data_IF_342782815176
#
_entry.id   IF_342782815176
#
_cell.length_a   1.000
_cell.length_b   1.000
_cell.length_c   1.000
_cell.angle_alpha   90.00
_cell.angle_beta   90.00
_cell.angle_gamma   90.00
#
_symmetry.space_group_name_H-M   'P 1'
#
loop_
_entity.id
_entity.type
_entity.pdbx_description
1 polymer ?
#
# COMPACT_ATOMS: atom_id res chain seq x y z
N UNK A 1 -4.81 41.82 -11.18
CA UNK A 1 -4.96 40.75 -12.01
C UNK A 1 -4.78 41.41 -13.26
N UNK A 2 -3.85 42.20 -14.11
CA UNK A 2 -3.79 42.70 -15.25
C UNK A 2 -2.93 42.22 -16.70
N UNK A 3 -3.96 41.99 -17.77
CA UNK A 3 -3.97 41.31 -19.17
C UNK A 3 -2.91 41.71 -19.67
N UNK A 4 -1.81 41.03 -20.05
CA UNK A 4 -1.19 41.52 -21.40
C UNK A 4 -2.05 41.38 -22.73
N UNK A 5 -2.22 42.31 -23.54
CA UNK A 5 -2.91 42.38 -25.01
C UNK A 5 -1.87 41.39 -26.22
N UNK A 6 -2.22 40.38 -26.60
CA UNK A 6 -1.58 40.02 -27.57
C UNK A 6 -2.90 40.67 -28.93
N UNK A 7 -2.60 40.86 -29.94
CA UNK A 7 -2.93 41.68 -31.13
C UNK A 7 -3.25 40.19 -32.16
N UNK A 8 -4.29 40.40 -33.19
CA UNK A 8 -4.93 39.59 -33.81
C UNK A 8 -4.02 38.98 -34.92
N UNK A 9 -4.20 37.06 -34.89
CA UNK A 9 -4.39 36.72 -36.19
C UNK A 9 -5.72 36.18 -36.60
N UNK A 10 -6.32 36.95 -37.76
CA UNK A 10 -7.58 36.31 -37.98
C UNK A 10 -7.51 35.85 -39.57
N UNK A 11 -7.54 34.81 -39.66
CA UNK A 11 -8.22 33.60 -41.19
C UNK A 11 -9.05 33.06 -40.97
N UNK A 12 -10.41 33.06 -41.71
CA UNK A 12 -11.87 32.68 -41.68
C UNK A 12 -11.86 31.09 -42.60
N UNK A 13 -12.93 30.87 -41.54
CA UNK A 13 -13.44 29.57 -41.80
C UNK A 13 -14.05 29.43 -43.05
N UNK A 14 -14.92 28.22 -43.52
CA UNK A 14 -15.85 27.96 -44.17
C UNK A 14 -16.20 26.26 -43.47
N UNK A 15 -18.02 26.70 -42.98
CA UNK A 15 -18.65 25.42 -43.24
C UNK A 15 -19.25 24.31 -44.20
N UNK A 16 -19.38 23.37 -44.03
CA UNK A 16 -20.90 22.84 -43.94
C UNK A 16 -21.09 21.52 -42.92
N UNK A 17 -22.10 21.59 -42.07
CA UNK A 17 -23.77 21.02 -42.33
C UNK A 17 -23.36 19.44 -42.69
N UNK A 18 -24.28 18.98 -41.55
CA UNK A 18 -25.15 18.43 -40.81
C UNK A 18 -25.16 16.76 -40.09
N UNK A 19 -25.89 17.10 -38.64
CA UNK A 19 -26.95 16.21 -38.73
C UNK A 19 -27.35 16.04 -37.14
N UNK A 20 -29.08 16.12 -37.26
CA UNK A 20 -28.99 16.08 -35.93
C UNK A 20 -29.19 14.43 -35.59
N UNK A 21 -29.32 14.50 -34.05
CA UNK A 21 -29.91 13.51 -32.92
C UNK A 21 -30.76 13.96 -31.53
N UNK A 22 -31.85 14.19 -31.68
CA UNK A 22 -32.64 14.21 -30.39
C UNK A 22 -32.47 13.25 -29.48
N UNK A 23 -32.47 13.73 -28.23
CA UNK A 23 -33.38 13.05 -27.49
C UNK A 23 -32.26 12.98 -25.83
N UNK A 24 -32.21 13.55 -24.64
CA UNK A 24 -33.77 14.05 -24.18
C UNK A 24 -33.44 14.56 -22.57
N UNK A 25 -34.13 15.34 -22.39
CA UNK A 25 -33.74 16.58 -21.07
C UNK A 25 -34.70 15.27 -19.81
N UNK A 26 -34.38 15.48 -18.82
CA UNK A 26 -34.92 15.36 -17.18
C UNK A 26 -34.28 15.83 -16.59
N UNK A 27 -35.11 17.18 -16.07
CA UNK A 27 -35.25 18.12 -15.07
C UNK A 27 -34.16 18.11 -13.55
N UNK A 28 -33.42 19.68 -13.50
CA UNK A 28 -33.27 19.20 -12.10
C UNK A 28 -34.54 19.13 -11.12
N UNK A 29 -34.30 19.10 -9.71
CA UNK A 29 -35.47 19.53 -8.95
C UNK A 29 -34.20 20.14 -7.84
N UNK A 30 -34.49 21.41 -7.50
CA UNK A 30 -34.16 22.19 -6.53
C UNK A 30 -34.78 22.04 -5.04
N UNK A 31 -34.99 22.40 -4.14
CA UNK A 31 -34.73 22.85 -2.97
C UNK A 31 -36.03 21.27 -1.96
N UNK A 32 -35.66 21.49 -0.90
CA UNK A 32 -35.14 21.99 0.31
C UNK A 32 -35.39 21.49 1.61
N UNK A 33 -34.51 22.26 2.65
CA UNK A 33 -34.68 22.28 3.98
C UNK A 33 -34.37 20.97 4.82
N UNK A 34 -33.32 20.83 5.50
CA UNK A 34 -32.99 20.83 6.77
C UNK A 34 -34.44 20.56 7.83
N UNK A 35 -34.12 19.50 8.35
CA UNK A 35 -34.57 19.02 9.48
C UNK A 35 -34.80 18.06 10.10
N UNK A 36 -34.00 17.40 11.32
CA UNK A 36 -34.40 16.62 12.08
C UNK A 36 -33.19 16.25 13.31
N UNK A 37 -33.61 17.27 14.71
CA UNK A 37 -33.28 16.45 15.74
C UNK A 37 -32.40 15.07 15.71
N UNK A 38 -31.61 14.60 16.17
CA UNK A 38 -31.05 13.17 16.88
C UNK A 38 -30.94 13.75 18.34
N UNK A 39 -31.87 12.60 18.80
CA UNK A 39 -31.45 12.26 20.58
C UNK A 39 -30.00 11.86 20.73
N UNK A 40 -29.65 12.50 21.88
CA UNK A 40 -28.73 11.73 22.99
C UNK A 40 -28.83 10.63 22.68
N UNK A 41 -27.52 9.74 22.67
CA UNK A 41 -26.97 8.93 23.63
C UNK A 41 -25.88 8.86 23.38
N UNK A 42 -25.60 8.78 25.14
CA UNK A 42 -24.07 9.03 25.82
C UNK A 42 -23.42 7.32 25.81
N UNK A 43 -22.33 7.41 25.32
CA UNK A 43 -21.32 6.30 26.24
C UNK A 43 -20.45 7.00 26.08
N UNK A 44 -20.09 7.53 27.00
CA UNK A 44 -18.89 8.01 27.33
C UNK A 44 -18.10 7.12 27.80
N UNK A 45 -17.36 5.77 27.43
CA UNK A 45 -16.25 5.24 27.72
C UNK A 45 -14.92 5.71 28.21
N UNK A 46 -14.55 6.23 29.17
CA UNK A 46 -13.65 6.41 29.64
C UNK A 46 -12.18 5.94 29.33
N UNK A 47 -11.74 6.40 28.42
CA UNK A 47 -10.34 5.65 28.22
C UNK A 47 -8.92 6.51 29.12
N UNK A 48 -8.66 5.74 30.26
CA UNK A 48 -7.99 6.25 31.16
C UNK A 48 -6.05 5.50 30.37
N UNK A 49 -5.41 7.04 29.81
CA UNK A 49 -4.12 6.42 29.24
C UNK A 49 -3.59 6.82 30.87
N UNK A 50 -2.95 5.63 31.51
CA UNK A 50 -1.58 5.87 32.32
C UNK A 50 -0.77 6.05 31.67
N UNK A 51 0.01 6.88 31.67
CA UNK A 51 1.63 7.36 31.28
C UNK A 51 2.42 6.64 33.08
N UNK A 52 3.35 5.52 32.75
CA UNK A 52 3.84 5.04 34.13
C UNK A 52 5.23 5.60 33.76
N UNK A 53 5.99 6.21 34.33
CA UNK A 53 7.30 6.91 34.17
C UNK A 53 8.45 5.61 35.30
N UNK A 54 9.10 5.78 34.14
CA UNK A 54 10.31 5.07 34.26
C UNK A 54 11.29 4.77 36.13
N UNK A 55 10.49 4.20 36.80
CA UNK A 55 12.28 4.28 38.01
C UNK A 55 11.81 2.44 38.69
N UNK A 56 13.04 1.47 38.34
CA UNK A 56 13.57 0.73 39.26
C UNK A 56 12.14 -0.20 40.09
N UNK A 57 12.69 -1.45 39.46
CA UNK A 57 11.99 -2.35 40.35
C UNK A 57 13.65 -3.24 40.28
N UNK A 58 13.80 -4.25 41.77
CA UNK A 58 14.47 -5.28 41.70
C UNK A 58 14.41 -6.41 41.27
N UNK A 59 15.66 -6.99 40.96
CA UNK A 59 15.30 -8.66 40.39
C UNK A 59 15.54 -9.17 41.11
N UNK A 60 14.18 -10.40 40.90
CA UNK A 60 14.04 -11.72 41.44
C UNK A 60 15.02 -12.55 40.24
N UNK A 61 15.20 -13.45 41.16
CA UNK A 61 15.69 -14.71 40.12
C UNK A 61 14.87 -15.45 40.00
N UNK A 62 14.29 -15.84 38.93
CA UNK A 62 13.63 -16.59 38.23
C UNK A 62 14.64 -17.94 38.00
N UNK A 63 14.39 -19.31 39.04
CA UNK A 63 14.96 -20.11 38.90
C UNK A 63 14.40 -20.85 37.51
N UNK A 64 15.79 -21.15 36.54
CA UNK A 64 15.72 -21.96 35.07
C UNK A 64 15.69 -23.54 35.28
N UNK A 65 14.95 -24.00 34.88
CA UNK A 65 14.88 -25.31 35.19
C UNK A 65 15.63 -25.56 34.52
N UNK A 66 16.32 -26.26 34.22
CA UNK A 66 17.42 -26.95 33.19
C UNK A 66 16.93 -28.14 32.75
N UNK A 67 17.70 -29.01 31.74
CA UNK A 67 17.40 -30.15 31.23
C UNK A 67 17.38 -31.76 32.40
N UNK A 68 16.14 -31.83 32.94
CA UNK A 68 16.77 -32.76 33.91
C UNK A 68 16.59 -33.76 33.19
N UNK A 69 18.38 -34.27 32.66
CA UNK A 69 18.36 -36.10 32.40
C UNK A 69 17.82 -36.55 33.95
N UNK A 70 17.27 -37.26 33.60
CA UNK A 70 16.76 -38.28 35.07
C UNK A 70 17.70 -39.71 34.63
N UNK A 71 18.53 -39.14 35.68
CA UNK A 71 19.41 -40.65 35.74
C UNK A 71 18.74 -41.73 36.52
N UNK A 72 18.61 -42.85 36.16
CA UNK A 72 18.13 -44.12 36.16
C UNK A 72 18.62 -44.69 37.24
N UNK A 73 18.38 -44.27 38.13
CA UNK A 73 18.53 -44.37 39.62
C UNK A 73 17.72 -45.62 39.98
N UNK A 74 18.01 -47.04 40.17
CA UNK A 74 17.79 -47.75 40.67
C UNK A 74 17.02 -48.16 42.01
N UNK A 75 16.01 -48.04 41.90
CA UNK A 75 15.31 -47.67 43.44
C UNK A 75 14.94 -49.78 43.87
N UNK A 76 15.30 -50.12 44.20
CA UNK A 76 14.64 -51.01 45.04
C UNK A 76 13.31 -50.96 45.74
N UNK A 77 12.51 -50.96 45.30
CA UNK A 77 11.38 -50.79 46.65
C UNK A 77 10.03 -51.37 45.68
N UNK A 78 9.46 -52.42 46.49
CA UNK A 78 8.26 -53.29 46.42
C UNK A 78 7.06 -52.73 45.41
N UNK A 79 6.68 -53.35 44.33
CA UNK A 79 5.95 -53.47 43.56
C UNK A 79 4.68 -53.02 44.38
N UNK A 80 4.61 -51.76 44.41
CA UNK A 80 3.03 -51.45 45.10
C UNK A 80 2.02 -51.59 44.20
N UNK A 81 1.07 -52.22 44.47
CA UNK A 81 -0.11 -52.85 43.60
C UNK A 81 -0.43 -51.67 42.30
N UNK A 82 -0.18 -51.76 41.21
CA UNK A 82 -1.09 -51.45 40.26
C UNK A 82 -2.30 -50.70 40.39
N UNK A 83 -2.86 -49.59 40.95
CA UNK A 83 -4.01 -48.94 41.11
C UNK A 83 -5.25 -49.63 40.76
N UNK A 84 -5.97 -50.83 41.79
CA UNK A 84 -6.90 -51.39 41.79
C UNK A 84 -8.18 -51.53 41.49
N UNK A 85 -8.27 -49.98 41.76
CA UNK A 85 -9.43 -49.43 40.94
C UNK A 85 -9.36 -48.50 39.86
N UNK A 86 -8.27 -48.45 39.33
CA UNK A 86 -8.43 -47.70 37.73
C UNK A 86 -9.11 -48.21 36.72
N UNK A 87 -9.36 -49.19 36.63
CA UNK A 87 -10.46 -49.78 35.75
C UNK A 87 -11.76 -49.48 36.02
N UNK A 88 -12.76 -49.31 37.40
CA UNK A 88 -13.73 -48.54 37.76
C UNK A 88 -14.06 -47.38 37.40
N UNK A 89 -12.78 -46.25 36.39
CA UNK A 89 -13.40 -44.84 36.50
C UNK A 89 -13.28 -44.73 35.42
N UNK A 90 -14.50 -44.10 34.45
CA UNK A 90 -14.25 -44.14 33.00
C UNK A 90 -13.14 -42.56 32.95
N UNK A 91 -11.85 -42.84 32.41
CA UNK A 91 -11.15 -41.60 32.27
C UNK A 91 -11.29 -41.41 30.95
N UNK A 92 -11.06 -39.55 30.44
CA UNK A 92 -11.34 -39.67 28.99
C UNK A 92 -9.98 -40.13 28.62
N UNK A 93 -10.03 -40.53 27.34
CA UNK A 93 -9.17 -41.41 26.77
C UNK A 93 -8.81 -40.51 24.74
N UNK A 94 -7.95 -39.93 24.53
CA UNK A 94 -7.81 -39.27 23.49
C UNK A 94 -6.25 -39.39 22.63
N UNK A 95 -6.62 -39.83 21.17
CA UNK A 95 -4.99 -39.85 20.95
C UNK A 95 -4.56 -38.21 20.31
N UNK A 96 -5.43 -37.58 21.15
CA UNK A 96 -4.86 -35.99 20.88
C UNK A 96 -4.12 -35.99 21.78
N UNK A 97 -2.41 -35.27 21.32
CA UNK A 97 -1.36 -34.94 22.15
C UNK A 97 -1.79 -33.87 22.54
N UNK A 98 -1.38 -33.57 24.07
CA UNK A 98 -1.26 -32.52 24.98
C UNK A 98 -0.89 -31.27 24.81
N UNK A 99 1.11 -31.54 23.61
CA UNK A 99 1.80 -30.15 23.34
C UNK A 99 1.10 -30.32 21.55
N UNK A 100 1.08 -28.68 21.42
CA UNK A 100 0.42 -28.74 19.91
C UNK A 100 1.80 -29.44 18.82
N UNK A 101 2.55 -28.87 19.53
CA UNK A 101 4.16 -29.43 17.94
C UNK A 101 3.33 -28.55 16.67
N UNK A 102 3.45 -27.59 16.28
CA UNK A 102 2.51 -26.90 15.37
C UNK A 102 3.65 -26.96 14.43
N UNK A 103 4.93 -26.83 14.55
CA UNK A 103 6.09 -26.68 13.81
C UNK A 103 5.57 -27.97 12.36
N UNK A 104 5.35 -29.17 13.09
CA UNK A 104 5.25 -30.45 12.53
C UNK A 104 3.83 -30.58 11.87
N UNK A 105 2.75 -30.54 12.90
CA UNK A 105 1.36 -30.53 12.71
C UNK A 105 0.81 -29.42 11.61
N UNK A 106 1.33 -28.58 11.70
CA UNK A 106 0.50 -27.45 10.30
C UNK A 106 0.92 -27.80 9.08
N UNK A 107 1.96 -28.02 9.00
CA UNK A 107 2.72 -28.87 7.34
C UNK A 107 1.96 -29.87 7.16
N UNK A 108 1.70 -30.75 7.51
CA UNK A 108 0.98 -32.04 7.54
C UNK A 108 -0.61 -31.94 7.23
N UNK A 109 -1.64 -30.86 8.44
CA UNK A 109 -2.46 -30.67 8.30
C UNK A 109 -2.53 -29.50 6.77
N UNK A 110 -1.73 -28.69 6.49
CA UNK A 110 -1.71 -28.17 5.03
C UNK A 110 -1.50 -28.94 3.76
N UNK A 111 -0.57 -29.80 3.80
CA UNK A 111 -0.96 -30.72 2.89
C UNK A 111 -1.92 -31.84 2.82
N UNK A 112 -2.33 -31.73 3.96
CA UNK A 112 -3.89 -32.80 3.51
C UNK A 112 -5.02 -32.05 2.91
N UNK A 113 -4.70 -30.55 3.39
CA UNK A 113 -6.01 -29.61 2.38
C UNK A 113 -5.74 -29.45 0.77
N UNK A 114 -4.43 -29.25 0.48
CA UNK A 114 -3.74 -29.15 -0.51
C UNK A 114 -3.98 -30.53 -1.51
N UNK A 115 -3.73 -31.84 -0.55
CA UNK A 115 -3.87 -33.24 -1.54
C UNK A 115 -5.93 -33.22 -2.00
N UNK A 116 -6.37 -32.86 -0.98
CA UNK A 116 -7.90 -33.07 -0.50
C UNK A 116 -8.41 -31.65 -1.18
N UNK A 117 -7.76 -30.28 -1.96
CA UNK A 117 -8.27 -29.70 -2.44
C UNK A 117 -9.59 -28.97 -1.37
N UNK A 118 -9.31 -28.43 -0.52
CA UNK A 118 -10.37 -28.57 0.52
C UNK A 118 -11.35 -27.46 0.39
N UNK A 119 -10.41 -26.10 -0.09
CA UNK A 119 -10.97 -25.03 -0.21
C UNK A 119 -11.50 -24.80 -1.83
N UNK A 120 -11.18 -25.92 -2.71
CA UNK A 120 -12.25 -26.06 -3.89
C UNK A 120 -13.31 -26.51 -3.77
N UNK A 121 -13.68 -27.76 -3.12
CA UNK A 121 -14.47 -28.38 -2.27
C UNK A 121 -15.17 -27.93 -1.85
N UNK A 122 -14.95 -26.85 -0.75
CA UNK A 122 -15.66 -26.17 0.23
C UNK A 122 -16.81 -25.14 -0.27
N UNK A 123 -15.90 -24.27 -1.55
CA UNK A 123 -16.39 -23.20 -2.09
C UNK A 123 -17.66 -23.85 -3.32
N UNK A 124 -17.12 -25.11 -3.63
CA UNK A 124 -17.99 -25.82 -4.87
C UNK A 124 -19.54 -26.36 -3.94
N UNK A 125 -19.36 -27.02 -2.87
CA UNK A 125 -20.49 -27.45 -2.51
C UNK A 125 -21.41 -26.41 -1.59
N UNK A 126 -21.31 -24.99 -1.63
CA UNK A 126 -21.42 -23.78 -1.39
C UNK A 126 -22.27 -23.66 -2.08
N UNK A 127 -23.96 -22.86 -1.48
CA UNK A 127 -25.22 -23.02 -2.41
C UNK A 127 -25.34 -21.52 -2.24
N UNK A 128 -25.05 -20.50 -1.60
CA UNK A 128 -24.99 -19.19 -0.66
C UNK A 128 -24.52 -18.15 -1.99
N UNK A 129 -25.01 -17.01 -1.53
CA UNK A 129 -24.65 -15.98 -2.40
C UNK A 129 -22.98 -16.05 -3.06
N UNK A 130 -22.49 -15.64 -3.86
CA UNK A 130 -21.41 -14.75 -4.34
C UNK A 130 -20.61 -13.75 -3.15
N UNK A 131 -19.16 -14.11 -2.60
CA UNK A 131 -18.52 -13.51 -2.02
C UNK A 131 -17.39 -13.02 -2.51
N UNK A 132 -17.11 -11.83 -3.02
CA UNK A 132 -15.74 -11.57 -3.63
C UNK A 132 -14.85 -10.70 -2.57
N UNK A 133 -13.95 -11.23 -2.36
CA UNK A 133 -12.49 -9.95 -1.65
C UNK A 133 -11.47 -10.25 -2.50
N UNK A 134 -11.65 -8.45 -3.39
CA UNK A 134 -10.26 -8.61 -3.68
C UNK A 134 -9.01 -8.36 -3.12
N UNK A 135 -8.01 -8.73 -3.25
CA UNK A 135 -7.15 -9.16 -2.87
C UNK A 135 -6.14 -8.00 -3.31
N UNK A 136 -5.61 -6.60 -2.28
CA UNK A 136 -4.58 -6.07 -2.91
C UNK A 136 -3.04 -6.51 -3.02
N UNK A 137 -2.66 -6.40 -4.15
CA UNK A 137 -1.73 -7.01 -4.75
C UNK A 137 -0.37 -6.59 -4.25
N UNK A 138 0.39 -7.44 -3.23
CA UNK A 138 2.16 -7.02 -2.72
C UNK A 138 2.60 -6.90 -3.92
N UNK A 139 3.70 -6.06 -3.65
CA UNK A 139 5.38 -6.12 -4.38
C UNK A 139 5.97 -7.63 -4.57
N UNK A 140 6.04 -7.48 -5.73
CA UNK A 140 7.13 -8.79 -6.06
C UNK A 140 8.28 -8.14 -5.65
N UNK A 141 8.77 -7.63 -4.78
CA UNK A 141 9.87 -7.21 -4.57
C UNK A 141 11.06 -7.60 -3.01
N UNK A 142 10.54 -8.72 -2.58
CA UNK A 142 11.03 -9.50 -1.41
C UNK A 142 11.06 -9.82 -0.52
N UNK A 143 11.44 -10.23 0.37
CA UNK A 143 10.88 -11.62 1.82
C UNK A 143 9.13 -10.91 2.04
N UNK A 144 8.46 -10.89 2.60
CA UNK A 144 7.83 -10.87 3.66
C UNK A 144 8.04 -10.51 5.06
N UNK A 145 7.18 -9.56 5.12
CA UNK A 145 7.03 -9.15 6.79
C UNK A 145 5.87 -8.98 7.96
N UNK A 146 5.96 -9.04 8.76
CA UNK A 146 4.64 -9.00 10.01
C UNK A 146 3.77 -8.10 9.18
N UNK A 147 3.90 -6.76 8.98
CA UNK A 147 2.49 -6.33 7.90
C UNK A 147 1.61 -7.14 7.06
N UNK A 148 2.36 -7.84 6.21
CA UNK A 148 1.76 -9.03 5.54
C UNK A 148 1.17 -10.21 5.53
N UNK A 149 1.78 -10.61 6.88
CA UNK A 149 1.06 -11.40 7.77
C UNK A 149 -0.08 -11.46 8.58
N UNK A 150 -0.61 -10.08 8.94
CA UNK A 150 -1.57 -9.28 9.38
C UNK A 150 -2.57 -8.95 8.19
N UNK A 151 -1.86 -8.25 7.14
CA UNK A 151 -2.73 -8.42 6.10
C UNK A 151 -3.51 -9.63 5.20
N UNK A 152 -3.20 -10.67 5.29
CA UNK A 152 -3.29 -12.07 5.03
C UNK A 152 -4.20 -12.81 6.02
N UNK A 153 -3.70 -12.57 7.02
CA UNK A 153 -4.51 -13.54 7.61
C UNK A 153 -5.92 -12.65 8.25
N UNK A 154 -6.21 -11.47 8.16
CA UNK A 154 -7.23 -10.42 8.45
C UNK A 154 -8.47 -10.93 7.35
N UNK A 155 -7.95 -10.93 5.73
CA UNK A 155 -8.70 -11.49 4.49
C UNK A 155 -8.83 -13.10 4.57
N UNK A 156 -8.17 -13.83 5.48
CA UNK A 156 -8.70 -15.10 5.53
C UNK A 156 -9.37 -15.46 6.25
N UNK A 157 -9.20 -14.74 7.48
CA UNK A 157 -10.60 -14.98 8.55
C UNK A 157 -11.83 -14.53 7.97
N UNK A 158 -12.08 -13.69 7.61
CA UNK A 158 -12.90 -13.07 6.41
C UNK A 158 -14.03 -14.03 5.34
N UNK A 159 -12.66 -14.60 4.70
CA UNK A 159 -13.04 -15.40 3.89
C UNK A 159 -13.85 -16.61 4.60
N UNK A 160 -12.90 -17.32 5.49
CA UNK A 160 -13.16 -18.70 5.92
C UNK A 160 -14.67 -18.52 6.80
N UNK A 161 -15.01 -17.19 7.64
CA UNK A 161 -16.34 -16.93 8.43
C UNK A 161 -17.18 -17.27 7.08
N UNK A 162 -17.06 -16.25 6.04
CA UNK A 162 -17.94 -16.72 4.74
C UNK A 162 -18.21 -17.74 4.12
N UNK A 163 -17.17 -18.28 4.09
CA UNK A 163 -17.18 -20.00 3.75
C UNK A 163 -18.06 -20.81 4.58
N UNK A 164 -17.82 -20.25 6.18
CA UNK A 164 -18.77 -21.23 6.73
C UNK A 164 -19.87 -20.82 6.83
N UNK A 165 -20.73 -19.74 6.39
CA UNK A 165 -21.83 -19.23 6.26
C UNK A 165 -22.14 -19.25 4.64
N UNK A 166 -22.22 -20.39 4.82
CA UNK A 166 -22.38 -21.20 2.99
C UNK A 166 -22.45 -20.00 1.80
N UNK A 167 -21.47 -18.95 1.98
CA UNK A 167 -21.04 -18.10 0.84
C UNK A 167 -20.29 -19.04 -0.13
N UNK A 168 -19.65 -18.06 -1.38
CA UNK A 168 -19.22 -19.18 -2.56
C UNK A 168 -17.77 -17.66 -2.59
N UNK A 169 -17.27 -17.71 -1.76
CA UNK A 169 -15.87 -17.33 -1.58
C UNK A 169 -14.92 -17.36 -2.81
N UNK A 170 -15.05 -15.93 -3.51
CA UNK A 170 -13.96 -16.09 -4.57
C UNK A 170 -12.78 -14.92 -4.02
N UNK A 171 -11.26 -15.60 -3.56
CA UNK A 171 -10.30 -15.02 -3.15
C UNK A 171 -9.28 -15.61 -3.69
N UNK A 172 -9.05 -14.26 -5.30
CA UNK A 172 -7.52 -14.69 -5.66
C UNK A 172 -6.79 -13.96 -5.33
N UNK A 173 -5.73 -14.30 -5.06
CA UNK A 173 -4.66 -13.56 -4.45
C UNK A 173 -3.98 -13.07 -6.44
N UNK A 174 -3.17 -11.40 -5.66
CA UNK A 174 -1.90 -11.32 -6.66
C UNK A 174 -1.16 -10.35 -6.68
N UNK A 175 0.10 -10.20 -7.53
CA UNK A 175 0.89 -9.58 -7.05
C UNK A 175 1.12 -8.49 -8.36
N UNK A 176 1.85 -7.36 -7.83
CA UNK A 176 2.34 -6.07 -8.43
C UNK A 176 3.94 -6.75 -8.87
N UNK A 177 3.95 -6.48 -10.51
CA UNK A 177 5.63 -6.92 -10.88
C UNK A 177 6.31 -6.03 -11.93
N UNK A 178 5.79 -4.48 -11.88
CA UNK A 178 5.85 -3.46 -11.82
C UNK A 178 6.68 -2.67 -11.31
N UNK A 179 7.55 -1.34 -12.27
CA UNK A 179 7.79 -0.40 -11.18
C UNK A 179 9.33 -0.47 -10.63
N UNK A 180 9.52 0.85 -10.44
CA UNK A 180 10.76 1.16 -9.99
C UNK A 180 11.65 0.30 -8.73
N UNK A 181 10.88 -0.24 -7.64
CA UNK A 181 11.73 -1.14 -6.95
C UNK A 181 11.99 -2.28 -7.61
N UNK A 182 11.58 -3.52 -8.36
CA UNK A 182 11.81 -4.30 -8.87
C UNK A 182 13.18 -4.19 -9.44
N UNK A 183 12.92 -2.58 -11.04
CA UNK A 183 14.08 -2.26 -11.52
C UNK A 183 15.60 -1.97 -10.48
N UNK A 184 15.37 -1.51 -9.46
CA UNK A 184 16.21 -1.07 -8.81
C UNK A 184 17.20 -2.46 -7.89
N UNK A 185 16.29 -3.24 -7.73
CA UNK A 185 16.63 -4.50 -6.83
C UNK A 185 17.59 -5.15 -7.76
N UNK A 186 17.42 -5.18 -9.13
CA UNK A 186 17.41 -5.83 -10.79
C UNK A 186 18.97 -5.01 -10.86
N UNK A 187 19.05 -4.07 -10.49
CA UNK A 187 20.60 -3.41 -10.92
C UNK A 187 21.33 -3.32 -9.29
N UNK A 188 20.79 -3.31 -8.20
CA UNK A 188 21.37 -3.47 -7.09
C UNK A 188 22.33 -4.55 -7.29
N UNK A 189 21.76 -6.19 -7.71
CA UNK A 189 21.78 -7.40 -8.25
C UNK A 189 23.23 -7.50 -8.66
N UNK A 190 23.11 -6.78 -9.55
CA UNK A 190 24.14 -6.79 -11.02
C UNK A 190 25.21 -6.51 -10.52
N UNK A 191 26.72 -6.88 -10.75
CA UNK A 191 27.82 -6.28 -11.64
C UNK A 191 27.87 -4.98 -11.61
N UNK A 192 29.18 -4.08 -11.28
CA UNK A 192 29.18 -2.93 -12.31
C UNK A 192 29.28 -2.71 -13.46
N UNK A 193 30.34 -3.86 -14.22
CA UNK A 193 30.67 -4.29 -15.26
C UNK A 193 28.80 -4.74 -16.16
N UNK A 194 28.32 -5.54 -15.79
CA UNK A 194 26.98 -5.64 -16.18
C UNK A 194 25.92 -4.81 -16.38
N UNK A 195 26.28 -3.72 -15.76
CA UNK A 195 25.44 -2.52 -15.76
C UNK A 195 25.65 -1.34 -17.08
N UNK A 196 27.20 -1.98 -17.37
CA UNK A 196 27.44 -0.78 -18.96
C UNK A 196 26.40 -1.03 -20.08
N UNK A 197 26.98 -2.73 -19.78
CA UNK A 197 25.96 -3.85 -21.50
C UNK A 197 24.47 -3.40 -21.01
N UNK A 198 23.64 -3.34 -20.43
CA UNK A 198 22.20 -3.45 -19.53
C UNK A 198 21.35 -2.15 -20.86
N UNK A 199 20.86 -3.30 -21.89
CA UNK A 199 19.81 -2.55 -22.67
C UNK A 199 18.38 -1.85 -21.70
N UNK A 200 17.65 -1.77 -21.83
CA UNK A 200 16.10 -1.68 -21.63
C UNK A 200 15.50 -3.03 -21.87
N UNK A 201 15.62 -3.64 -22.72
CA UNK A 201 14.90 -5.18 -23.00
C UNK A 201 15.54 -5.79 -22.22
N UNK A 202 16.89 -6.20 -21.92
CA UNK A 202 17.81 -6.99 -20.96
C UNK A 202 17.07 -6.75 -19.48
N UNK A 203 16.85 -5.40 -19.55
CA UNK A 203 17.03 -5.07 -18.06
C UNK A 203 15.13 -5.56 -17.75
N UNK A 204 14.68 -5.07 -18.69
CA UNK A 204 12.95 -5.55 -18.51
C UNK A 204 13.03 -7.62 -18.42
N UNK A 205 13.01 -7.90 -19.07
CA UNK A 205 13.47 -9.70 -19.12
C UNK A 205 14.14 -9.83 -17.50
N UNK A 206 15.14 -9.30 -17.34
CA UNK A 206 15.70 -9.79 -15.63
C UNK A 206 14.85 -9.47 -14.86
N UNK A 207 14.19 -8.39 -14.83
CA UNK A 207 12.88 -7.69 -13.60
C UNK A 207 11.80 -8.87 -13.69
N UNK A 208 11.23 -9.24 -14.84
CA UNK A 208 10.21 -10.13 -15.20
C UNK A 208 10.72 -11.63 -14.81
N UNK A 209 12.20 -11.87 -14.55
CA UNK A 209 12.38 -13.01 -14.28
C UNK A 209 12.24 -13.11 -12.53
N UNK A 210 13.11 -11.85 -12.15
CA UNK A 210 13.18 -11.50 -10.47
C UNK A 210 11.54 -11.63 -10.18
N UNK A 211 10.81 -10.69 -10.92
CA UNK A 211 9.15 -10.68 -10.15
C UNK A 211 8.87 -12.05 -10.00
N UNK A 212 8.54 -12.90 -11.09
CA UNK A 212 8.33 -14.05 -11.06
C UNK A 212 8.82 -15.04 -10.42
N UNK A 213 10.38 -14.92 -9.64
CA UNK A 213 10.86 -15.65 -8.85
C UNK A 213 10.24 -15.18 -7.40
N UNK A 214 10.32 -14.09 -7.03
CA UNK A 214 9.62 -13.44 -5.60
C UNK A 214 8.64 -14.07 -5.65
N UNK A 215 7.57 -13.95 -6.25
CA UNK A 215 6.03 -14.41 -6.38
C UNK A 215 6.41 -15.85 -5.95
N UNK A 216 6.94 -16.71 -6.41
CA UNK A 216 6.92 -18.59 -6.36
C UNK A 216 7.31 -17.97 -4.47
N UNK A 217 8.26 -17.51 -4.09
CA UNK A 217 9.16 -17.35 -2.47
C UNK A 217 7.77 -17.19 -1.65
N UNK A 218 7.45 -16.18 -2.12
CA UNK A 218 5.98 -14.93 -1.43
C UNK A 218 4.80 -16.01 -1.43
N UNK A 219 4.60 -16.65 -2.21
CA UNK A 219 3.25 -17.26 -2.60
C UNK A 219 3.63 -18.52 -1.85
N UNK A 220 4.50 -19.11 -1.56
CA UNK A 220 5.16 -20.36 -0.67
C UNK A 220 4.52 -19.97 0.78
N UNK A 221 5.21 -19.03 0.90
CA UNK A 221 5.12 -18.19 2.63
C UNK A 221 3.84 -17.72 3.04
N UNK A 222 2.84 -17.74 2.18
CA UNK A 222 1.37 -17.12 2.08
C UNK A 222 1.28 -18.42 2.51
N UNK A 223 1.42 -19.53 1.33
CA UNK A 223 0.58 -21.16 1.92
C UNK A 223 0.82 -21.09 3.28
N UNK A 224 1.97 -20.68 3.76
CA UNK A 224 2.89 -21.38 4.92
C UNK A 224 2.02 -20.77 6.15
N UNK A 225 1.58 -19.65 5.80
CA UNK A 225 0.50 -18.83 6.47
C UNK A 225 -0.81 -19.47 6.88
N UNK A 226 -1.41 -20.34 6.00
CA UNK A 226 -2.31 -21.45 6.15
C UNK A 226 -3.76 -20.84 4.99
N UNK A 227 -2.98 -19.61 4.87
CA UNK A 227 -4.01 -18.48 3.74
C UNK A 227 -5.04 -19.55 2.96
N UNK A 228 -6.33 -19.45 2.84
CA UNK A 228 -7.09 -20.17 1.25
C UNK A 228 -7.31 -19.25 0.94
N UNK A 229 -7.11 -19.64 -0.75
CA UNK A 229 -6.96 -18.87 -1.85
C UNK A 229 -6.79 -19.51 -3.45
N UNK A 230 -7.07 -19.11 -4.21
CA UNK A 230 -6.98 -19.71 -5.69
C UNK A 230 -5.60 -19.05 -5.86
N UNK A 231 -4.60 -20.66 -5.22
CA UNK A 231 -3.33 -20.34 -5.42
C UNK A 231 -2.85 -20.80 -7.18
N UNK A 232 -3.43 -21.42 -7.55
CA UNK A 232 -3.72 -22.24 -9.21
C UNK A 232 -3.39 -21.04 -9.80
N UNK A 233 -4.78 -19.89 -10.14
CA UNK A 233 -4.53 -19.05 -10.83
C UNK A 233 -4.52 -17.43 -9.99
N UNK A 234 -3.09 -16.93 -9.60
CA UNK A 234 -3.08 -16.07 -9.49
C UNK A 234 -3.05 -14.69 -10.49
N UNK A 235 -3.44 -13.50 -10.43
CA UNK A 235 -3.46 -12.61 -10.82
C UNK A 235 -2.18 -11.83 -11.28
N UNK A 236 -1.13 -11.46 -11.92
CA UNK A 236 0.12 -10.63 -12.28
C UNK A 236 -0.17 -9.43 -13.25
N UNK A 237 0.34 -8.48 -12.56
CA UNK A 237 0.18 -7.12 -13.16
C UNK A 237 1.18 -8.03 -14.71
N UNK A 238 2.23 -8.17 -14.75
CA UNK A 238 2.86 -8.94 -15.69
C UNK A 238 2.36 -9.65 -16.58
N UNK A 239 0.98 -10.13 -16.49
CA UNK A 239 -0.03 -10.95 -17.22
C UNK A 239 -0.35 -10.31 -18.57
N UNK A 240 0.38 -10.94 -19.51
CA UNK A 240 -0.44 -9.96 -21.28
C UNK A 240 -1.83 -9.72 -21.24
N UNK A 241 -2.99 -10.36 -20.69
CA UNK A 241 -4.29 -10.01 -20.53
C UNK A 241 -4.49 -8.81 -19.21
N UNK A 242 -4.05 -8.90 -18.26
CA UNK A 242 -3.84 -7.62 -17.56
C UNK A 242 -3.20 -6.57 -18.12
N UNK A 243 -2.03 -6.54 -18.95
CA UNK A 243 -1.87 -5.50 -19.46
C UNK A 243 -2.59 -5.09 -20.96
N UNK A 244 -3.08 -5.84 -21.48
CA UNK A 244 -4.42 -5.77 -22.31
C UNK A 244 -5.77 -4.88 -21.82
N UNK A 245 -6.18 -5.03 -20.71
CA UNK A 245 -7.39 -4.94 -20.08
C UNK A 245 -6.61 -3.43 -19.69
N UNK A 246 -5.18 -3.05 -18.65
CA UNK A 246 -4.67 -1.86 -18.53
C UNK A 246 -4.65 -0.53 -19.78
N UNK A 247 -4.46 -0.93 -20.78
CA UNK A 247 -4.14 -0.30 -22.02
C UNK A 247 -6.15 0.22 -22.54
N UNK A 248 -6.70 -0.89 -22.49
CA UNK A 248 -8.00 -0.76 -22.99
C UNK A 248 -8.96 0.14 -22.09
N UNK A 249 -8.82 0.07 -20.94
CA UNK A 249 -8.86 1.66 -19.48
C UNK A 249 -8.53 2.72 -19.61
N UNK A 250 -6.90 2.66 -20.19
CA UNK A 250 -6.39 4.07 -20.29
C UNK A 250 -7.04 4.29 -22.31
N UNK A 251 -6.78 3.62 -22.61
CA UNK A 251 -7.81 4.01 -24.17
C UNK A 251 -9.55 4.44 -24.02
N UNK A 252 -10.40 4.12 -23.06
CA UNK A 252 -11.40 4.50 -22.98
C UNK A 252 -11.49 5.96 -22.26
N UNK A 253 -10.48 6.18 -20.79
CA UNK A 253 -10.42 7.62 -20.06
C UNK A 253 -9.83 8.41 -21.27
N UNK A 254 -9.06 8.07 -22.39
CA UNK A 254 -8.03 9.29 -23.21
C UNK A 254 -9.19 9.19 -24.34
N UNK A 255 -10.24 8.50 -24.89
CA UNK A 255 -11.61 9.08 -25.66
C UNK A 255 -12.72 9.71 -24.95
N UNK A 256 -12.61 9.85 -23.66
CA UNK A 256 -13.58 10.45 -23.19
C UNK A 256 -13.03 11.76 -23.00
N UNK A 257 -11.54 12.25 -22.94
CA UNK A 257 -11.63 13.52 -22.81
C UNK A 257 -10.50 13.47 -21.04
N UNK A 258 -10.35 12.29 -20.31
CA UNK A 258 -9.92 12.40 -19.25
C UNK A 258 -8.71 12.86 -19.04
N UNK A 259 -7.90 11.70 -20.07
CA UNK A 259 -6.08 11.98 -20.58
C UNK A 259 -6.18 12.76 -21.17
N UNK A 260 -4.68 14.08 -20.67
CA UNK A 260 -4.08 15.04 -21.92
C UNK A 260 -2.84 15.07 -20.76
N UNK A 261 -2.49 15.71 -22.06
CA UNK A 261 -0.61 16.24 -21.97
C UNK A 261 -0.72 17.55 -21.31
N UNK A 262 0.21 17.52 -20.16
CA UNK A 262 0.73 19.30 -19.83
C UNK A 262 1.77 18.84 -19.03
N UNK A 263 2.37 20.02 -18.43
CA UNK A 263 2.93 20.87 -18.07
C UNK A 263 3.02 20.40 -16.04
N UNK A 264 3.32 19.88 -15.31
CA UNK A 264 3.09 20.09 -13.72
C UNK A 264 4.52 19.99 -13.07
N UNK A 265 4.88 20.80 -11.87
CA UNK A 265 5.62 20.74 -11.77
C UNK A 265 6.07 19.18 -10.86
N UNK A 266 6.82 18.37 -10.62
CA UNK A 266 6.42 16.90 -9.87
C UNK A 266 8.30 16.98 -9.37
N UNK A 267 7.74 16.10 -8.56
CA UNK A 267 9.17 15.71 -7.54
C UNK A 267 9.87 14.96 -8.78
N UNK A 268 11.25 15.29 -8.71
CA UNK A 268 12.41 14.47 -9.88
C UNK A 268 13.45 14.24 -8.88
N UNK A 269 13.86 13.31 -9.58
CA UNK A 269 15.42 12.68 -8.51
C UNK A 269 16.09 12.83 -9.31
N UNK A 270 17.21 13.40 -9.65
CA UNK A 270 18.47 13.48 -10.43
C UNK A 270 19.24 12.08 -10.24
N UNK A 271 19.10 11.51 -9.32
CA UNK A 271 19.75 10.12 -9.44
C UNK A 271 19.15 9.28 -9.88
N UNK A 272 18.17 9.14 -9.92
CA UNK A 272 16.89 8.09 -10.63
C UNK A 272 16.74 8.64 -12.31
N UNK A 273 16.92 9.62 -12.23
CA UNK A 273 16.20 10.26 -13.79
C UNK A 273 15.09 10.19 -13.75
N UNK A 274 14.03 10.07 -12.96
CA UNK A 274 12.79 9.82 -12.76
C UNK A 274 11.52 10.97 -12.27
N UNK A 275 10.74 10.85 -12.11
CA UNK A 275 9.41 11.77 -11.48
C UNK A 275 9.32 10.68 -10.21
N UNK A 276 8.74 11.38 -9.09
CA UNK A 276 8.73 10.14 -7.84
C UNK A 276 7.69 10.45 -7.82
N UNK A 277 6.62 9.98 -7.10
CA UNK A 277 5.22 9.79 -6.42
C UNK A 277 5.72 10.63 -4.84
N UNK A 278 4.78 11.25 -4.64
CA UNK A 278 4.93 11.79 -2.90
C UNK A 278 5.15 10.32 -1.77
N UNK A 279 4.13 9.37 -1.59
CA UNK A 279 4.20 8.48 -1.43
C UNK A 279 6.11 7.65 -1.38
N UNK A 280 6.44 7.74 -2.18
CA UNK A 280 7.97 7.66 -2.53
C UNK A 280 9.02 8.64 -1.93
N UNK A 281 8.76 9.57 -1.70
CA UNK A 281 9.32 10.56 -0.60
C UNK A 281 10.16 10.52 0.97
N UNK A 282 11.02 9.79 0.98
CA UNK A 282 12.03 10.34 2.49
C UNK A 282 12.20 11.15 3.11
N UNK A 283 11.82 11.81 4.10
CA UNK A 283 12.87 13.31 4.69
C UNK A 283 13.53 12.72 5.48
N UNK A 284 14.93 13.36 4.90
CA UNK A 284 16.01 12.84 5.77
C UNK A 284 15.96 13.71 7.15
N UNK A 285 15.99 13.73 8.27
CA UNK A 285 16.30 14.68 9.39
C UNK A 285 17.61 14.85 9.53
N UNK A 286 17.61 16.00 9.21
CA UNK A 286 19.17 16.48 9.03
C UNK A 286 19.35 17.88 8.08
N UNK A 287 18.71 17.42 6.91
CA UNK A 287 18.94 18.50 5.65
C UNK A 287 19.02 19.98 6.28
N UNK A 288 20.44 20.56 5.79
CA UNK A 288 20.67 21.73 6.10
C UNK A 288 20.90 22.63 4.67
N UNK A 289 19.60 23.39 3.99
CA UNK A 289 19.65 24.54 3.16
C UNK A 289 20.54 25.57 3.81
N UNK A 290 21.25 26.37 2.80
CA UNK A 290 21.46 27.63 2.54
C UNK A 290 20.20 28.79 2.46
N UNK A 291 19.88 29.53 3.35
CA UNK A 291 19.08 30.62 3.15
C UNK A 291 19.73 31.94 2.78
N UNK A 292 19.19 32.79 1.85
CA UNK A 292 19.52 34.05 1.38
C UNK A 292 18.17 34.87 1.63
N UNK A 293 18.65 36.45 1.82
CA UNK A 293 17.54 37.32 1.61
C UNK A 293 18.44 37.99 0.03
N UNK A 294 17.01 38.58 -0.72
CA UNK A 294 17.44 39.00 -1.99
C UNK A 294 16.70 40.07 -2.19
N UNK A 295 17.17 41.24 -2.70
CA UNK A 295 16.40 42.42 -2.45
C UNK A 295 16.14 42.65 -4.43
N UNK A 296 14.99 42.54 -4.41
CA UNK A 296 14.40 43.41 -6.09
C UNK A 296 13.76 44.74 -6.74
N UNK A 297 14.48 45.42 -6.83
CA UNK A 297 14.59 47.27 -7.12
C UNK A 297 13.00 47.00 -8.05
N UNK A 298 12.14 48.24 -7.26
CA UNK A 298 11.00 48.73 -8.16
C UNK A 298 11.40 48.72 -8.98
N UNK A 299 10.57 49.06 -10.17
CA UNK A 299 11.02 50.05 -11.70
C UNK A 299 10.15 50.17 -11.87
N UNK A 300 8.63 49.86 -11.95
CA UNK A 300 7.24 50.70 -12.14
C UNK A 300 6.50 50.49 -10.91
N UNK A 301 5.80 51.63 -10.50
CA UNK A 301 4.76 51.40 -9.74
C UNK A 301 3.14 51.17 -10.42
N UNK A 302 2.30 50.68 -10.13
CA UNK A 302 0.80 50.87 -10.63
C UNK A 302 0.27 52.15 -9.87
N UNK A 303 -0.69 52.91 -10.65
CA UNK A 303 -1.35 54.01 -10.20
C UNK A 303 -2.18 54.02 -9.00
N UNK A 304 -2.31 52.71 -8.58
CA UNK A 304 -3.13 52.63 -7.41
C UNK A 304 -2.67 53.03 -6.09
N UNK A 305 -1.77 52.67 -5.93
CA UNK A 305 -0.43 52.75 -4.64
C UNK A 305 0.31 54.44 -4.73
N UNK A 306 -0.02 54.82 -5.72
CA UNK A 306 1.13 55.95 -5.82
C UNK A 306 1.51 57.20 -5.09
N UNK A 307 0.47 57.45 -4.41
CA UNK A 307 0.60 58.89 -3.69
C UNK A 307 2.22 58.90 -2.10
N UNK A 308 1.79 57.72 -1.76
CA UNK A 308 2.58 56.79 -0.57
C UNK A 308 3.92 56.31 -1.34
N UNK A 309 4.19 55.53 -2.03
CA UNK A 309 5.34 55.30 -2.37
C UNK A 309 6.21 55.99 -3.51
N UNK A 310 5.63 56.67 -4.31
CA UNK A 310 6.19 57.60 -4.96
C UNK A 310 7.42 58.23 -4.40
N UNK A 311 7.55 58.60 -3.34
CA UNK A 311 8.86 59.63 -2.67
C UNK A 311 9.96 58.75 -2.49
N UNK A 312 9.41 57.15 -2.27
CA UNK A 312 10.46 56.14 -2.03
C UNK A 312 11.48 55.71 -3.57
N UNK A 313 10.55 55.82 -4.69
CA UNK A 313 11.14 55.66 -5.94
C UNK A 313 12.15 56.24 -6.46
N UNK A 314 13.23 56.37 -6.73
CA UNK A 314 13.39 54.33 -7.54
C UNK A 314 14.05 53.59 -6.19
N UNK A 315 14.44 54.02 -5.13
CA UNK A 315 15.22 52.98 -4.36
C UNK A 315 14.36 51.91 -3.29
N UNK A 316 13.36 52.34 -3.64
CA UNK A 316 12.15 50.90 -2.80
C UNK A 316 12.75 50.07 -3.35
N UNK A 317 12.94 49.03 -2.47
CA UNK A 317 13.06 47.53 -3.09
C UNK A 317 12.30 46.21 -2.47
N UNK A 318 11.52 45.32 -2.75
CA UNK A 318 11.22 44.05 -2.28
C UNK A 318 12.30 43.27 -1.75
N UNK A 319 12.26 43.08 -0.33
CA UNK A 319 13.04 41.96 -0.09
C UNK A 319 12.25 40.69 0.15
N UNK A 320 13.07 39.51 -0.05
CA UNK A 320 12.62 38.62 -0.47
C UNK A 320 13.37 37.28 0.14
N UNK A 321 12.66 36.58 1.15
CA UNK A 321 13.33 35.28 1.51
C UNK A 321 13.35 33.96 0.60
N UNK A 322 14.44 32.86 0.66
CA UNK A 322 14.36 31.78 0.13
C UNK A 322 15.40 31.13 0.78
N UNK A 323 14.84 29.77 0.53
CA UNK A 323 16.43 28.22 1.41
C UNK A 323 16.89 27.70 -0.29
N UNK A 324 16.10 28.13 -1.12
CA UNK A 324 16.54 27.55 -2.26
C UNK A 324 17.24 28.86 -3.68
N UNK A 325 18.26 28.95 -3.33
CA UNK A 325 18.66 30.04 -4.20
C UNK A 325 18.86 29.73 -5.91
N UNK A 326 18.91 28.32 -6.05
CA UNK A 326 18.73 28.00 -7.42
C UNK A 326 17.46 28.14 -8.27
N UNK A 327 16.12 28.80 -7.22
CA UNK A 327 14.96 29.20 -8.09
C UNK A 327 15.02 31.01 -8.44
N UNK A 328 15.75 31.22 -7.79
CA UNK A 328 15.90 33.20 -8.36
C UNK A 328 15.82 33.31 -9.75
N UNK A 329 16.62 32.45 -10.40
CA UNK A 329 16.61 33.04 -11.80
C UNK A 329 15.32 32.29 -12.61
N UNK A 330 14.31 32.11 -12.03
CA UNK A 330 13.38 31.51 -12.54
C UNK A 330 12.40 32.11 -12.11
N UNK A 331 12.46 33.07 -11.38
CA UNK A 331 10.91 34.24 -10.64
C UNK A 331 10.17 34.75 -11.64
N UNK A 332 9.01 34.40 -11.54
CA UNK A 332 7.96 35.13 -12.74
C UNK A 332 6.96 35.90 -12.01
N UNK A 333 7.20 36.35 -10.78
CA UNK A 333 6.29 36.97 -9.79
C UNK A 333 6.63 37.18 -8.59
N UNK A 334 6.14 37.93 -8.06
CA UNK A 334 6.23 38.01 -6.59
C UNK A 334 4.61 38.35 -5.48
N UNK A 335 4.74 37.19 -4.47
CA UNK A 335 3.32 37.00 -4.03
C UNK A 335 3.93 38.29 -2.52
N UNK A 336 2.22 38.73 -2.33
CA UNK A 336 2.29 39.48 -1.20
C UNK A 336 0.68 38.90 -0.44
N UNK A 337 1.05 39.03 1.22
CA UNK A 337 -0.41 39.52 1.57
C UNK A 337 -1.13 40.17 1.89
N UNK A 338 -1.95 40.29 1.70
CA UNK A 338 -3.03 41.85 1.51
C UNK A 338 -3.73 42.06 2.56
#
# INVERSE_FOLDING_TARGET
MVAIHASPYKVLTQRTCSCLGKTTSVNNFFYSRRSSSLNDFSLLGRIRFCSFSSTEVPSSKRRSRGPVMAAKKAAEGGKQDEGKYKHTVDLPKTSFGMRANSSVREPEIQKLWDENQVFERIVSRNSGENFVLHDGPPYANGDLHMGHALNKILKDIINRYKLLQNYKVHYVPGWDCHGLPIELKVLQSLDQDARKDLTPMKLREKAAKFAKSTVKTQMASFKRYGVWAAWNNPYLTLDPEYEASQIEVFGQMALQGYIYRGRKPVHWSPSSRTALAEAELEYPEGHVSRSIYAIFKLVNATPSSSSLMSEFLPDLGLAIWTTTPWTIPANAGICNES
#
